data_IF_094536287417
#
_entry.id   IF_094536287417
#
_cell.length_a   1.000
_cell.length_b   1.000
_cell.length_c   1.000
_cell.angle_alpha   90.00
_cell.angle_beta   90.00
_cell.angle_gamma   90.00
#
_symmetry.space_group_name_H-M   'P 1'
#
loop_
_entity.id
_entity.type
_entity.pdbx_description
1 polymer ?
#
# COMPACT_ATOMS: atom_id res chain seq x y z
N UNK A 1 0.00 2.01 -6.84
CA UNK A 1 1.51 3.17 -6.42
C UNK A 1 0.43 3.95 -5.56
N UNK A 2 0.53 4.04 -4.40
CA UNK A 2 0.10 4.56 -3.62
C UNK A 2 0.28 6.06 -3.39
N UNK A 3 -0.73 6.70 -3.36
CA UNK A 3 -0.16 8.59 -3.50
C UNK A 3 -0.35 8.69 -1.85
N UNK A 4 0.37 9.63 -1.39
CA UNK A 4 0.98 10.40 -0.25
C UNK A 4 -0.02 11.65 -0.36
N UNK A 5 -0.63 11.84 0.85
CA UNK A 5 -1.32 13.46 0.53
C UNK A 5 -1.01 13.53 2.01
N UNK A 6 -0.83 15.36 2.54
CA UNK A 6 -1.38 15.53 3.38
C UNK A 6 -3.26 15.36 3.28
N UNK A 7 -3.42 15.39 4.84
CA UNK A 7 -4.87 15.59 4.80
C UNK A 7 -5.07 15.22 6.76
N UNK A 8 -6.35 15.56 7.20
CA UNK A 8 -6.97 15.69 8.44
C UNK A 8 -7.40 13.89 8.68
N UNK A 9 -7.33 13.76 9.79
CA UNK A 9 -8.30 12.24 9.88
C UNK A 9 -9.58 12.28 10.34
N UNK A 10 -10.19 11.12 9.18
CA UNK A 10 -11.97 10.89 9.38
C UNK A 10 -12.12 10.04 10.34
N UNK A 11 -13.65 9.86 10.24
CA UNK A 11 -13.91 8.55 11.27
C UNK A 11 -13.51 7.18 10.35
N UNK A 12 -13.45 7.19 9.33
CA UNK A 12 -13.27 6.04 8.40
C UNK A 12 -11.22 5.76 8.56
N UNK A 13 -10.78 6.27 9.46
CA UNK A 13 -9.22 6.39 9.23
C UNK A 13 -8.91 5.41 10.23
N UNK A 14 -7.60 5.25 10.40
CA UNK A 14 -6.67 4.58 11.38
C UNK A 14 -5.59 5.84 11.43
N UNK A 15 -5.44 5.96 12.93
CA UNK A 15 -3.92 7.29 13.35
C UNK A 15 -3.04 6.72 13.41
N UNK A 16 -1.77 6.22 13.05
CA UNK A 16 -0.72 5.67 13.63
C UNK A 16 0.33 6.91 14.07
N UNK A 17 1.01 6.83 15.35
CA UNK A 17 1.88 7.71 15.70
C UNK A 17 3.40 7.56 15.51
N UNK A 18 3.83 7.68 14.12
CA UNK A 18 5.09 8.20 14.29
C UNK A 18 6.07 8.68 14.76
N UNK A 19 7.13 8.90 15.46
CA UNK A 19 7.84 10.01 15.35
C UNK A 19 7.02 11.13 15.59
N UNK A 20 7.13 12.38 14.57
CA UNK A 20 6.55 13.64 14.78
C UNK A 20 5.23 13.48 14.20
N UNK A 21 5.07 12.84 13.43
CA UNK A 21 3.82 12.42 12.33
C UNK A 21 2.83 11.70 13.26
N UNK A 22 1.28 11.80 12.49
CA UNK A 22 0.30 11.44 12.40
C UNK A 22 -0.04 10.78 11.02
N UNK A 23 0.32 9.45 10.61
CA UNK A 23 0.07 8.48 9.82
C UNK A 23 -1.40 8.44 9.66
N UNK A 24 -1.97 8.50 8.57
CA UNK A 24 -3.56 8.22 8.91
C UNK A 24 -3.93 7.56 7.45
N UNK A 25 -4.38 6.60 7.54
CA UNK A 25 -4.86 5.63 6.65
C UNK A 25 -6.31 4.91 6.92
N UNK A 26 -6.72 4.95 5.66
CA UNK A 26 -8.10 4.32 5.47
C UNK A 26 -8.47 2.83 6.40
N UNK A 27 -8.97 2.49 6.93
CA UNK A 27 -9.35 1.50 8.09
C UNK A 27 -9.67 0.63 6.90
N UNK A 28 -10.31 0.28 5.86
CA UNK A 28 -10.27 -0.52 5.23
C UNK A 28 -8.85 -1.04 4.17
N UNK A 29 -8.38 -0.03 3.53
CA UNK A 29 -6.99 -0.60 3.37
C UNK A 29 -5.67 -1.05 4.64
N UNK A 30 -5.96 -0.42 5.89
CA UNK A 30 -5.14 -1.07 6.38
C UNK A 30 -5.37 -2.26 7.38
N UNK A 31 -6.74 -2.85 7.08
CA UNK A 31 -7.16 -4.39 7.44
C UNK A 31 -6.40 -5.28 6.33
N UNK A 32 -5.63 -4.83 5.60
CA UNK A 32 -5.05 -5.44 4.15
C UNK A 32 -3.56 -5.78 4.06
N UNK A 33 -2.71 -5.10 5.25
CA UNK A 33 -1.76 -4.41 5.38
C UNK A 33 -1.20 -5.31 6.85
N UNK A 34 0.04 -5.90 6.97
CA UNK A 34 0.06 -6.03 8.02
C UNK A 34 1.59 -5.22 8.35
N UNK A 35 2.44 -4.38 7.02
CA UNK A 35 3.53 -4.04 7.48
C UNK A 35 3.51 -2.69 6.36
N UNK A 36 3.67 -1.79 6.79
CA UNK A 36 4.24 -0.05 5.55
C UNK A 36 5.39 0.28 6.00
N UNK A 37 6.18 0.73 5.32
CA UNK A 37 7.35 1.38 5.56
C UNK A 37 7.39 2.80 4.32
N UNK A 38 7.79 3.80 5.25
CA UNK A 38 7.95 5.04 4.42
C UNK A 38 8.87 5.93 4.53
N UNK A 39 9.49 5.96 3.10
CA UNK A 39 10.69 7.31 3.58
C UNK A 39 10.77 7.48 2.39
N UNK A 40 11.59 8.87 2.57
CA UNK A 40 11.64 9.96 1.76
C UNK A 40 13.18 9.53 0.61
N UNK A 41 13.04 9.42 -0.53
CA UNK A 41 13.61 8.91 -1.56
C UNK A 41 14.44 10.33 -2.35
N UNK A 42 15.34 10.82 -2.48
CA UNK A 42 16.00 11.83 -3.26
C UNK A 42 16.64 11.22 -4.68
N UNK A 43 15.84 11.40 -5.52
CA UNK A 43 16.20 11.37 -6.81
C UNK A 43 16.51 12.86 -7.35
N UNK A 44 17.55 12.76 -8.66
CA UNK A 44 17.80 13.79 -9.68
C UNK A 44 16.74 14.34 -10.77
N UNK A 45 16.07 13.85 -11.00
CA UNK A 45 14.76 14.13 -11.25
C UNK A 45 13.42 14.17 -10.74
N UNK A 46 13.53 13.56 -9.87
CA UNK A 46 12.00 13.09 -9.04
C UNK A 46 12.91 12.80 -7.45
N UNK A 47 12.15 13.35 -6.81
CA UNK A 47 12.62 13.46 -5.20
C UNK A 47 10.69 13.11 -4.40
N UNK A 48 11.18 12.32 -3.44
CA UNK A 48 9.53 12.29 -2.54
C UNK A 48 9.16 11.04 -2.04
N UNK A 49 8.49 11.04 -1.16
CA UNK A 49 7.98 10.03 -0.41
C UNK A 49 7.45 8.72 -1.05
N UNK A 50 8.10 7.40 -0.78
CA UNK A 50 8.02 5.88 -1.43
C UNK A 50 7.24 5.06 -0.07
N UNK A 51 6.60 4.40 -0.86
CA UNK A 51 5.83 3.70 0.10
C UNK A 51 5.97 1.72 0.10
N UNK A 52 6.66 1.16 0.95
CA UNK A 52 6.67 -0.05 0.57
C UNK A 52 5.58 -1.21 1.40
N UNK A 53 5.27 -1.69 1.12
CA UNK A 53 3.70 -2.78 2.07
C UNK A 53 3.99 -3.93 1.85
N UNK A 54 3.66 -4.76 2.68
CA UNK A 54 3.75 -6.30 2.39
C UNK A 54 1.69 -6.51 1.64
N UNK A 55 1.31 -5.87 1.31
CA UNK A 55 0.23 -5.52 0.15
C UNK A 55 0.33 -6.86 -1.56
N UNK A 56 0.25 -7.46 -1.42
CA UNK A 56 0.57 -8.82 -2.43
C UNK A 56 -0.37 -8.88 -2.85
N UNK A 57 -1.25 -7.62 -3.90
CA UNK A 57 -2.25 -7.22 -4.72
C UNK A 57 -2.59 -8.92 -5.42
N UNK A 58 -1.27 -9.02 -5.45
CA UNK A 58 -1.22 -10.79 -6.47
C UNK A 58 -2.01 -11.98 -5.57
N UNK A 59 -2.11 -11.84 -4.84
CA UNK A 59 -2.75 -13.16 -4.02
C UNK A 59 -4.37 -12.71 -3.49
N UNK A 60 -5.20 -11.57 -4.00
CA UNK A 60 -6.78 -11.84 -3.77
C UNK A 60 -6.91 -12.21 -5.10
N UNK A 61 -6.23 -11.61 -6.56
CA UNK A 61 -6.55 -12.18 -8.00
C UNK A 61 -6.59 -13.36 -7.96
N UNK A 62 -5.84 -14.33 -7.26
CA UNK A 62 -5.44 -15.75 -7.50
C UNK A 62 -7.33 -16.21 -6.95
N UNK A 63 -7.69 -15.54 -6.32
CA UNK A 63 -9.05 -16.49 -5.77
C UNK A 63 -10.20 -15.55 -6.47
N UNK A 64 -10.48 -14.62 -7.57
CA UNK A 64 -11.00 -14.26 -8.03
C UNK A 64 -11.70 -14.94 -9.57
N UNK A 65 -12.72 -15.34 -9.63
CA UNK A 65 -13.11 -15.88 -11.09
C UNK A 65 -12.45 -15.90 -12.05
N UNK A 66 -12.58 -14.56 -12.60
CA UNK A 66 -11.68 -13.96 -13.40
C UNK A 66 -10.35 -14.10 -13.85
N UNK A 67 -9.53 -14.27 -12.57
CA UNK A 67 -8.29 -14.20 -12.68
C UNK A 67 -7.52 -15.98 -13.25
N UNK A 68 -8.11 -16.71 -12.06
CA UNK A 68 -8.70 -18.61 -12.51
C UNK A 68 -8.71 -18.72 -14.18
N UNK A 69 -9.57 -17.94 -15.17
CA UNK A 69 -9.58 -18.14 -16.21
C UNK A 69 -8.57 -17.60 -17.30
N UNK A 70 -7.07 -16.91 -16.58
CA UNK A 70 -6.47 -16.50 -17.95
C UNK A 70 -5.62 -17.37 -17.93
N UNK A 71 -5.06 -18.17 -19.29
CA UNK A 71 -4.27 -19.28 -19.54
C UNK A 71 -2.63 -18.71 -19.39
N UNK A 72 -2.25 -17.56 -19.21
CA UNK A 72 -1.04 -16.75 -18.90
C UNK A 72 -0.50 -16.07 -17.91
N UNK A 73 -0.98 -16.46 -16.63
CA UNK A 73 -0.68 -16.12 -15.39
C UNK A 73 0.42 -16.63 -14.93
N UNK A 74 1.45 -16.75 -15.43
CA UNK A 74 2.73 -17.46 -14.84
C UNK A 74 3.31 -16.04 -13.89
N UNK A 75 2.80 -16.57 -12.44
CA UNK A 75 3.48 -15.29 -11.11
C UNK A 75 4.87 -15.84 -10.75
N UNK A 76 5.89 -15.22 -10.99
CA UNK A 76 7.50 -15.34 -10.83
C UNK A 76 6.98 -15.39 -9.19
N UNK A 77 7.02 -16.37 -8.19
CA UNK A 77 7.60 -16.52 -7.03
C UNK A 77 9.02 -15.83 -6.83
N UNK A 78 9.10 -14.78 -5.97
CA UNK A 78 10.29 -13.99 -5.75
C UNK A 78 10.76 -14.63 -4.20
#
# INVERSE_FOLDING_TARGET
MFDIALDDATELDIVFKHDNYNIVINKELASKINSIEIFFEKGISKSGFRVLTDICWKFEYRFKDWAKNSPNIQIPII
#
